data_IF_880290227699
#
_entry.id   IF_880290227699
#
_cell.length_a   1.000
_cell.length_b   1.000
_cell.length_c   1.000
_cell.angle_alpha   90.00
_cell.angle_beta   90.00
_cell.angle_gamma   90.00
#
_symmetry.space_group_name_H-M   'P 1'
#
loop_
_entity.id
_entity.type
_entity.pdbx_description
1 polymer ?
#
# COMPACT_ATOMS: atom_id res chain seq x y z
N UNK A 1 18.75 -31.78 18.73
CA UNK A 1 17.98 -30.46 18.58
C UNK A 1 16.65 -30.16 18.45
N UNK A 2 15.74 -30.19 19.59
CA UNK A 2 14.66 -29.82 19.82
C UNK A 2 14.32 -29.08 20.87
N UNK A 3 14.41 -27.48 20.98
CA UNK A 3 14.54 -26.92 22.38
C UNK A 3 12.97 -26.67 23.14
N UNK A 4 12.54 -27.42 23.63
CA UNK A 4 11.36 -27.45 24.37
C UNK A 4 11.51 -28.16 25.77
N UNK A 5 13.08 -28.18 26.32
CA UNK A 5 12.84 -28.99 27.77
C UNK A 5 13.73 -27.67 28.81
N UNK A 6 12.82 -26.99 29.08
CA UNK A 6 12.88 -25.53 29.43
C UNK A 6 12.34 -24.52 29.47
N UNK A 7 10.61 -24.63 29.21
CA UNK A 7 9.57 -23.50 29.82
C UNK A 7 9.70 -23.58 31.16
N UNK A 8 10.00 -22.89 32.10
CA UNK A 8 10.01 -23.63 33.28
C UNK A 8 8.39 -23.65 33.91
N UNK A 9 7.68 -24.75 34.47
CA UNK A 9 6.38 -24.96 34.82
C UNK A 9 5.56 -23.60 35.16
N UNK A 10 6.37 -22.85 36.26
CA UNK A 10 5.91 -21.45 36.58
C UNK A 10 5.32 -20.31 35.46
N UNK A 11 6.71 -20.33 34.21
CA UNK A 11 6.28 -19.52 33.56
C UNK A 11 4.84 -19.63 32.30
N UNK A 12 4.51 -21.18 32.08
CA UNK A 12 2.62 -21.55 31.51
C UNK A 12 2.08 -21.10 32.89
N UNK A 13 2.45 -21.49 33.99
CA UNK A 13 1.44 -20.79 35.36
C UNK A 13 0.79 -19.09 35.42
N UNK A 14 2.54 -18.69 35.42
CA UNK A 14 1.93 -17.68 35.00
C UNK A 14 1.47 -16.62 34.11
N UNK A 15 1.62 -17.66 32.78
CA UNK A 15 0.49 -16.82 31.21
C UNK A 15 -0.74 -17.56 31.34
N UNK A 16 -0.99 -18.84 31.96
CA UNK A 16 -2.24 -19.21 32.28
C UNK A 16 -3.14 -18.24 33.84
N UNK A 17 -2.51 -17.50 34.22
CA UNK A 17 -2.91 -16.69 35.32
C UNK A 17 -3.17 -15.56 34.97
N UNK A 18 -2.40 -15.11 34.49
CA UNK A 18 -2.27 -14.07 33.46
C UNK A 18 -3.51 -13.80 32.29
N UNK A 19 -3.72 -14.97 31.60
CA UNK A 19 -4.40 -15.29 30.50
C UNK A 19 -5.72 -14.76 31.45
N UNK A 20 -6.26 -15.72 32.42
CA UNK A 20 -7.58 -16.20 33.08
C UNK A 20 -7.98 -14.39 33.56
N UNK A 21 -6.68 -14.12 34.43
CA UNK A 21 -6.93 -12.40 35.55
C UNK A 21 -7.21 -11.47 34.39
N UNK A 22 -6.22 -11.55 32.99
CA UNK A 22 -6.83 -10.44 31.81
C UNK A 22 -7.90 -11.02 31.29
N UNK A 23 -8.80 -12.25 30.93
CA UNK A 23 -10.27 -12.60 30.35
C UNK A 23 -11.37 -11.82 31.38
N UNK A 24 -11.02 -12.35 32.81
CA UNK A 24 -11.73 -11.80 33.75
C UNK A 24 -11.93 -10.37 34.03
N UNK A 25 -10.49 -9.61 33.66
CA UNK A 25 -10.63 -7.83 33.93
C UNK A 25 -11.24 -7.58 32.70
N UNK A 26 -10.91 -8.35 31.28
CA UNK A 26 -11.70 -7.74 30.16
C UNK A 26 -13.20 -8.08 30.03
N UNK A 27 -13.79 -8.88 30.65
CA UNK A 27 -15.15 -9.34 31.00
C UNK A 27 -15.94 -8.02 31.94
N UNK A 28 -14.68 -7.94 33.05
CA UNK A 28 -15.41 -6.90 34.01
C UNK A 28 -15.54 -5.68 33.68
N UNK A 29 -14.52 -4.90 32.85
CA UNK A 29 -14.33 -3.95 32.35
C UNK A 29 -15.85 -3.61 31.14
N UNK A 30 -16.26 -4.63 30.70
CA UNK A 30 -16.76 -4.96 29.45
C UNK A 30 -18.35 -4.91 30.21
N UNK A 31 -18.40 -5.32 31.64
CA UNK A 31 -19.60 -5.17 32.28
C UNK A 31 -21.12 -3.84 31.63
N UNK A 32 -20.28 -2.84 31.30
CA UNK A 32 -21.24 -1.64 31.35
C UNK A 32 -21.15 -1.55 29.83
N UNK A 33 -20.80 -2.22 28.60
CA UNK A 33 -21.47 -1.63 27.78
C UNK A 33 -22.02 -2.48 26.96
N UNK A 34 -22.72 -3.80 27.63
CA UNK A 34 -23.92 -4.72 27.12
C UNK A 34 -25.08 -3.56 26.99
N UNK A 35 -24.75 -2.53 26.32
CA UNK A 35 -25.87 -2.12 25.13
C UNK A 35 -25.89 -2.56 23.77
N UNK A 36 -27.49 -3.55 23.77
CA UNK A 36 -27.31 -4.25 22.80
C UNK A 36 -26.19 -3.88 21.59
N UNK A 37 -25.01 -4.32 21.13
CA UNK A 37 -24.49 -4.12 19.89
C UNK A 37 -25.30 -5.24 18.78
N UNK A 38 -26.75 -4.54 18.85
CA UNK A 38 -27.31 -5.61 18.17
C UNK A 38 -26.66 -5.60 16.44
N UNK A 39 -25.73 -6.94 16.11
CA UNK A 39 -24.99 -7.30 15.15
C UNK A 39 -25.04 -6.70 14.07
N UNK A 40 -24.60 -5.19 13.91
CA UNK A 40 -25.34 -4.38 12.49
C UNK A 40 -24.81 -5.39 11.41
N UNK A 41 -25.96 -6.21 11.02
CA UNK A 41 -25.76 -7.03 9.71
C UNK A 41 -25.36 -5.81 8.96
N UNK A 42 -23.92 -5.42 8.52
CA UNK A 42 -23.96 -4.37 7.00
C UNK A 42 -24.23 -5.62 6.02
N UNK A 43 -24.71 -5.46 5.31
CA UNK A 43 -25.44 -5.86 4.19
C UNK A 43 -24.15 -6.11 3.40
N UNK A 44 -23.50 -7.18 3.04
CA UNK A 44 -22.91 -7.40 1.64
C UNK A 44 -22.88 -6.14 0.77
N UNK A 45 -22.16 -5.53 0.28
CA UNK A 45 -22.10 -4.84 -0.40
C UNK A 45 -23.33 -5.24 -2.01
N UNK A 46 -24.38 -4.54 -2.15
CA UNK A 46 -24.68 -4.61 -2.98
C UNK A 46 -24.09 -4.88 -4.19
N UNK A 47 -24.53 -6.10 -5.45
CA UNK A 47 -23.54 -5.70 -6.59
C UNK A 47 -23.52 -4.53 -7.19
N UNK A 48 -24.75 -3.50 -7.43
CA UNK A 48 -24.84 -1.95 -7.60
C UNK A 48 -23.56 -1.36 -7.23
N UNK A 49 -23.05 -1.87 -5.56
CA UNK A 49 -22.90 -0.75 -5.04
C UNK A 49 -20.91 -0.82 -5.80
N UNK A 50 -20.65 -1.99 -5.78
CA UNK A 50 -19.52 -3.16 -6.14
C UNK A 50 -19.50 -2.38 -7.59
N UNK A 51 -20.69 -1.86 -8.66
CA UNK A 51 -20.22 -1.85 -9.98
C UNK A 51 -19.93 -0.23 -9.94
N UNK A 52 -20.76 0.53 -9.19
CA UNK A 52 -20.24 1.92 -8.62
C UNK A 52 -18.86 2.50 -9.14
N UNK A 53 -18.33 1.52 -7.62
CA UNK A 53 -16.71 1.03 -7.30
C UNK A 53 -15.95 1.10 -8.24
N UNK A 54 -16.48 0.25 -9.25
CA UNK A 54 -15.27 -0.50 -10.10
C UNK A 54 -15.30 0.91 -11.31
N UNK A 55 -16.50 1.77 -11.41
CA UNK A 55 -16.70 2.63 -12.64
C UNK A 55 -15.60 3.56 -11.93
N UNK A 56 -15.59 3.81 -10.84
CA UNK A 56 -14.64 5.35 -10.71
C UNK A 56 -13.25 4.65 -10.33
N UNK A 57 -12.70 3.53 -10.27
CA UNK A 57 -11.62 3.18 -10.43
C UNK A 57 -11.37 2.87 -11.45
N UNK A 58 -12.04 2.47 -12.80
CA UNK A 58 -11.49 2.64 -14.04
C UNK A 58 -11.28 4.37 -14.46
N UNK A 59 -11.85 5.33 -14.25
CA UNK A 59 -11.69 6.50 -14.22
C UNK A 59 -10.51 7.01 -13.61
N UNK A 60 -10.47 6.78 -12.99
CA UNK A 60 -8.95 7.21 -12.01
C UNK A 60 -8.14 6.31 -12.72
N UNK A 61 -7.62 5.65 -13.05
CA UNK A 61 -6.67 4.80 -13.67
C UNK A 61 -6.74 5.21 -15.08
N UNK A 62 -8.14 5.71 -15.86
CA UNK A 62 -8.28 6.22 -17.43
C UNK A 62 -6.86 7.51 -17.26
N UNK A 63 -8.01 8.43 -16.08
CA UNK A 63 -7.24 9.97 -15.64
C UNK A 63 -5.34 9.72 -15.49
N UNK A 64 -5.14 9.06 -14.92
CA UNK A 64 -3.89 8.72 -14.67
C UNK A 64 -2.90 8.25 -15.82
N UNK A 65 -3.25 7.30 -16.40
CA UNK A 65 -2.67 6.63 -17.95
C UNK A 65 -2.38 7.99 -18.65
N UNK A 66 -3.48 8.80 -19.00
CA UNK A 66 -3.63 9.80 -19.62
C UNK A 66 -2.15 10.94 -19.38
N UNK A 67 -1.86 11.05 -18.26
CA UNK A 67 -1.14 12.20 -17.34
C UNK A 67 -0.16 11.31 -17.87
N UNK A 68 0.31 10.20 -17.74
CA UNK A 68 1.70 9.44 -17.97
C UNK A 68 2.15 9.05 -19.40
N UNK A 69 1.11 9.31 -19.96
CA UNK A 69 1.43 9.37 -21.61
C UNK A 69 1.81 11.04 -22.04
N UNK A 70 1.43 11.82 -21.75
CA UNK A 70 1.95 13.05 -21.88
C UNK A 70 2.68 13.19 -21.34
N UNK A 71 3.28 12.64 -20.35
CA UNK A 71 4.76 12.96 -19.39
C UNK A 71 5.89 12.10 -20.06
N UNK A 72 5.34 10.96 -20.73
CA UNK A 72 6.04 10.29 -21.81
C UNK A 72 6.75 11.03 -23.28
N UNK A 73 5.55 11.93 -23.68
CA UNK A 73 5.63 12.29 -25.12
C UNK A 73 6.43 13.70 -24.94
N UNK A 74 6.63 14.03 -23.78
CA UNK A 74 7.10 15.80 -23.24
C UNK A 74 8.64 15.03 -22.88
N UNK A 75 8.94 14.14 -22.22
CA UNK A 75 10.19 13.41 -21.96
C UNK A 75 11.24 13.31 -23.09
N UNK A 76 10.54 12.60 -24.01
CA UNK A 76 10.91 11.76 -25.29
C UNK A 76 11.03 13.24 -26.77
N UNK A 77 10.25 14.13 -26.65
CA UNK A 77 10.41 15.22 -27.30
C UNK A 77 11.48 16.11 -26.68
N UNK A 78 12.22 16.44 -25.71
CA UNK A 78 13.50 16.76 -25.35
C UNK A 78 14.61 16.52 -25.07
N UNK A 79 14.85 14.54 -25.12
CA UNK A 79 15.55 13.46 -25.33
C UNK A 79 15.69 13.82 -26.83
N UNK A 80 15.02 13.80 -27.86
CA UNK A 80 15.14 14.09 -29.21
C UNK A 80 16.01 15.61 -30.14
N UNK A 81 15.66 16.53 -28.82
CA UNK A 81 16.18 17.80 -29.15
C UNK A 81 17.58 17.70 -28.83
N UNK A 82 17.90 16.81 -27.26
CA UNK A 82 19.29 17.17 -26.96
C UNK A 82 19.69 16.29 -28.16
N UNK A 83 19.48 15.20 -28.69
CA UNK A 83 19.88 14.09 -29.87
C UNK A 83 20.74 14.92 -30.82
N UNK A 84 19.61 15.73 -31.50
CA UNK A 84 19.62 16.80 -32.66
C UNK A 84 20.60 17.92 -32.16
N UNK A 85 20.88 18.97 -31.20
CA UNK A 85 21.72 19.88 -31.01
C UNK A 85 23.56 18.94 -30.70
N UNK A 86 23.55 17.64 -30.29
CA UNK A 86 24.85 17.49 -30.57
C UNK A 86 25.68 16.62 -31.27
N UNK A 87 24.45 16.99 -32.78
CA UNK A 87 25.21 16.56 -33.74
C UNK A 87 25.69 18.07 -34.68
N UNK A 88 25.15 19.38 -34.47
CA UNK A 88 26.25 20.12 -34.68
C UNK A 88 27.41 20.61 -33.97
N UNK A 89 27.62 20.73 -33.17
CA UNK A 89 28.74 20.73 -32.72
C UNK A 89 30.18 20.13 -32.87
N UNK A 90 30.34 19.36 -33.74
CA UNK A 90 31.49 18.45 -34.20
C UNK A 90 32.16 19.22 -35.80
N UNK A 91 31.82 19.47 -36.53
CA UNK A 91 31.89 20.58 -37.49
C UNK A 91 33.09 21.61 -37.25
N UNK A 92 33.54 22.12 -36.32
CA UNK A 92 34.42 23.47 -36.08
C UNK A 92 35.59 22.99 -35.45
N UNK A 93 36.39 21.78 -35.64
CA UNK A 93 38.03 21.67 -35.47
C UNK A 93 38.98 20.75 -36.11
N UNK A 94 38.79 20.89 -37.39
CA UNK A 94 39.90 20.18 -38.68
C UNK A 94 40.47 21.38 -39.38
N UNK A 95 40.90 22.34 -39.64
CA UNK A 95 41.60 23.20 -40.14
C UNK A 95 42.54 23.95 -39.64
N UNK A 96 43.76 23.71 -39.63
CA UNK A 96 45.28 24.47 -39.35
C UNK A 96 46.33 23.52 -38.92
N UNK A 97 46.63 22.71 -40.00
CA UNK A 97 48.20 22.39 -39.71
C UNK A 97 49.17 22.14 -40.87
N UNK A 98 49.53 23.32 -41.39
CA UNK A 98 50.51 23.09 -42.05
C UNK A 98 51.18 24.31 -42.22
#
# INVERSE_FOLDING_TARGET
>A
MSIQEGIPVAATLTDLEFCQTVCEQDQAINVDDSDGDEYVAENPPTNAKMRQELDILKRDVQHRSTNFKKQYEYVQFHVSVDAGNSSSDTCFQNSDGH
#
